data_IF_982564534151
#
_entry.id   IF_982564534151
#
_cell.length_a   1.000
_cell.length_b   1.000
_cell.length_c   1.000
_cell.angle_alpha   90.00
_cell.angle_beta   90.00
_cell.angle_gamma   90.00
#
_symmetry.space_group_name_H-M   'P 1'
#
loop_
_entity.id
_entity.type
_entity.pdbx_description
1 polymer ?
#
# COMPACT_ATOMS: atom_id res chain seq x y z
N UNK A 1 -15.45 14.75 5.29
CA UNK A 1 -14.36 14.47 4.94
C UNK A 1 -13.04 13.69 5.38
N UNK A 2 -12.72 12.42 4.81
CA UNK A 2 -11.11 11.77 5.75
C UNK A 2 -10.44 12.09 5.24
N UNK A 3 -9.51 13.25 6.27
CA UNK A 3 -8.41 13.22 5.38
C UNK A 3 -7.15 12.48 4.96
N UNK A 4 -7.14 12.48 3.73
CA UNK A 4 -6.51 11.31 3.58
C UNK A 4 -4.52 11.48 4.03
N UNK A 5 -4.25 11.66 5.28
CA UNK A 5 -2.88 12.24 6.22
C UNK A 5 -2.30 11.05 6.05
N UNK A 6 -0.58 11.21 5.56
CA UNK A 6 0.38 9.81 5.54
C UNK A 6 0.53 9.79 7.24
N UNK A 7 1.33 9.07 7.27
CA UNK A 7 2.02 8.90 8.66
C UNK A 7 3.04 10.11 9.05
N UNK A 8 3.24 10.62 9.94
CA UNK A 8 4.36 11.72 10.75
C UNK A 8 5.41 11.17 10.63
N UNK A 9 6.43 12.06 10.52
CA UNK A 9 7.76 12.03 10.02
C UNK A 9 8.30 11.65 11.77
N UNK A 10 9.37 10.82 11.65
CA UNK A 10 10.35 10.53 13.06
C UNK A 10 11.55 10.80 12.95
N UNK A 11 11.94 11.69 13.67
CA UNK A 11 13.21 11.89 13.88
C UNK A 11 14.39 12.00 15.40
N UNK A 12 15.12 12.19 14.75
CA UNK A 12 16.65 11.87 15.88
C UNK A 12 17.54 13.30 15.51
N UNK A 13 17.73 14.26 16.41
CA UNK A 13 18.15 16.05 16.16
C UNK A 13 19.18 15.90 17.21
N UNK A 14 20.46 16.17 16.92
CA UNK A 14 21.39 16.83 17.86
C UNK A 14 22.18 17.82 17.00
N UNK A 15 22.91 18.90 17.71
CA UNK A 15 23.72 19.95 17.28
C UNK A 15 24.21 19.67 15.84
N UNK A 16 24.25 18.90 15.30
CA UNK A 16 25.00 18.48 13.67
C UNK A 16 24.54 17.18 13.13
N UNK A 17 23.47 17.30 13.05
CA UNK A 17 22.80 15.86 12.97
C UNK A 17 21.10 16.20 12.53
N UNK A 18 20.57 15.84 11.45
CA UNK A 18 19.27 15.35 11.88
C UNK A 18 18.93 14.18 10.71
N UNK A 19 18.46 12.76 11.20
CA UNK A 19 18.30 11.08 10.77
C UNK A 19 16.70 11.98 10.77
N UNK A 20 15.97 11.46 9.63
CA UNK A 20 15.03 11.59 9.68
C UNK A 20 13.96 10.51 8.64
N UNK A 21 13.22 9.42 9.30
CA UNK A 21 12.63 8.42 8.85
C UNK A 21 11.06 9.38 8.38
N UNK A 22 11.08 9.60 7.35
CA UNK A 22 9.68 9.98 6.99
C UNK A 22 8.56 9.02 6.72
N UNK A 23 7.24 9.77 7.36
CA UNK A 23 5.99 8.72 7.51
C UNK A 23 5.68 7.79 6.06
N UNK A 24 4.99 6.73 6.16
CA UNK A 24 4.25 6.16 5.15
C UNK A 24 3.41 7.45 4.52
N UNK A 25 2.80 7.07 3.09
CA UNK A 25 1.79 7.91 2.17
C UNK A 25 0.87 7.07 2.84
N UNK A 26 -0.22 7.46 2.41
CA UNK A 26 -1.80 7.04 2.80
C UNK A 26 -2.19 6.77 1.33
N UNK A 27 -2.86 5.85 1.24
CA UNK A 27 -3.76 5.29 0.37
C UNK A 27 -5.24 6.56 -0.33
N UNK A 28 -5.50 6.40 -1.46
CA UNK A 28 -6.45 7.28 -1.93
C UNK A 28 -8.18 6.81 -1.87
N UNK A 29 -8.79 7.64 -1.76
CA UNK A 29 -10.14 7.41 -2.41
C UNK A 29 -10.76 7.57 -3.50
N UNK A 30 -11.16 7.06 -4.23
CA UNK A 30 -12.07 7.79 -5.65
C UNK A 30 -10.75 7.59 -6.20
N UNK A 31 -10.60 7.85 -7.89
CA UNK A 31 -9.46 7.93 -9.27
C UNK A 31 -9.05 8.24 -8.67
N UNK A 32 -8.00 8.11 -7.65
CA UNK A 32 -6.69 8.82 -7.70
C UNK A 32 -5.36 8.18 -7.28
N UNK A 33 -3.91 8.77 -7.68
CA UNK A 33 -2.79 8.23 -7.63
C UNK A 33 -2.58 8.16 -6.30
N UNK A 34 -1.86 7.34 -5.29
CA UNK A 34 -1.32 6.69 -4.10
C UNK A 34 -0.64 8.31 -3.73
N UNK A 35 -0.55 8.62 -2.10
CA UNK A 35 0.19 9.46 -2.14
C UNK A 35 1.67 9.30 -1.44
N UNK A 36 2.59 10.04 -1.92
CA UNK A 36 4.03 9.84 -1.74
C UNK A 36 4.34 9.73 -0.33
N UNK A 37 5.29 9.46 0.34
CA UNK A 37 5.64 9.05 1.78
C UNK A 37 6.73 8.50 1.78
N UNK A 38 7.56 8.30 3.08
CA UNK A 38 8.90 7.40 2.94
C UNK A 38 8.66 6.01 2.44
N UNK A 39 7.33 5.28 2.72
CA UNK A 39 6.82 4.43 1.58
C UNK A 39 5.68 4.87 0.96
N UNK A 40 5.52 4.75 -0.44
CA UNK A 40 4.04 5.16 -0.82
C UNK A 40 2.80 4.68 -0.97
N UNK A 41 1.84 5.00 -0.92
CA UNK A 41 0.47 4.93 -0.54
C UNK A 41 0.36 3.96 -2.01
N UNK A 42 -1.03 3.36 -1.67
CA UNK A 42 -1.65 2.20 -2.74
C UNK A 42 -2.74 3.39 -3.68
N UNK A 43 -2.59 3.11 -4.92
CA UNK A 43 -3.20 4.21 -5.89
C UNK A 43 -5.01 3.43 -5.87
N UNK A 44 -6.03 4.24 -5.58
CA UNK A 44 -7.39 3.49 -5.57
C UNK A 44 -7.49 3.25 -6.69
N UNK A 45 -8.34 2.38 -7.34
CA UNK A 45 -8.74 2.10 -9.05
C UNK A 45 -9.87 2.88 -9.19
N UNK A 46 -9.60 3.47 -10.61
CA UNK A 46 -10.59 4.30 -11.33
C UNK A 46 -11.86 3.76 -12.22
N UNK A 47 -13.16 4.38 -12.18
CA UNK A 47 -14.25 3.64 -13.27
C UNK A 47 -14.17 4.14 -14.81
N UNK A 48 -12.43 5.30 -14.79
CA UNK A 48 -13.14 6.06 -15.95
C UNK A 48 -12.18 6.22 -17.18
N UNK A 49 -10.99 5.72 -16.83
CA UNK A 49 -9.89 6.34 -17.84
C UNK A 49 -8.54 5.88 -17.70
N UNK A 50 -7.84 5.80 -16.69
CA UNK A 50 -6.64 5.78 -16.89
C UNK A 50 -6.08 4.56 -15.72
N UNK A 51 -5.10 3.76 -15.51
CA UNK A 51 -4.55 3.18 -14.28
C UNK A 51 -3.89 4.31 -13.74
N UNK A 52 -4.23 4.20 -12.37
CA UNK A 52 -3.53 5.21 -11.44
C UNK A 52 -2.67 4.89 -10.85
N UNK A 53 -1.18 5.59 -10.51
CA UNK A 53 0.03 5.24 -10.17
C UNK A 53 0.02 5.33 -8.32
N UNK A 54 1.04 4.25 -8.14
CA UNK A 54 0.92 4.36 -6.24
C UNK A 54 1.91 5.59 -6.13
N UNK A 55 1.70 6.10 -4.89
CA UNK A 55 2.52 7.08 -4.54
C UNK A 55 4.20 6.32 -4.58
N UNK A 56 4.88 7.44 -4.88
CA UNK A 56 6.39 6.98 -4.69
C UNK A 56 7.03 7.55 -3.42
N UNK A 57 8.35 6.57 -3.05
CA UNK A 57 9.10 7.12 -1.96
C UNK A 57 10.21 8.12 -2.13
N UNK A 58 9.26 8.79 -0.82
CA UNK A 58 10.27 9.59 -0.88
C UNK A 58 11.35 9.92 0.29
N UNK A 59 11.69 8.71 1.03
CA UNK A 59 12.65 8.20 2.09
C UNK A 59 14.08 8.46 1.45
N UNK A 60 14.75 9.47 1.88
CA UNK A 60 16.21 9.42 1.67
C UNK A 60 16.95 7.98 1.66
N UNK A 61 17.73 7.55 0.54
CA UNK A 61 18.05 6.38 0.42
C UNK A 61 19.62 5.73 1.44
N UNK A 62 20.30 7.27 1.62
CA UNK A 62 21.82 7.27 2.19
C UNK A 62 21.65 8.47 3.14
N UNK A 63 22.51 8.33 4.33
CA UNK A 63 22.63 9.31 5.03
C UNK A 63 24.23 9.19 5.15
N UNK A 64 24.99 10.05 5.56
CA UNK A 64 26.06 9.87 6.07
C UNK A 64 26.27 10.79 7.36
N UNK A 65 26.49 9.57 8.74
CA UNK A 65 26.74 9.66 10.54
C UNK A 65 27.98 9.50 10.94
N UNK A 66 29.05 10.48 11.08
CA UNK A 66 29.66 9.99 12.12
C UNK A 66 30.84 9.17 11.29
N UNK A 67 30.89 9.33 9.77
CA UNK A 67 31.72 9.26 8.86
C UNK A 67 31.11 7.00 8.54
N UNK A 68 29.99 7.11 8.88
CA UNK A 68 29.00 5.62 8.58
C UNK A 68 27.99 5.98 7.43
N UNK A 69 27.88 5.38 6.21
CA UNK A 69 26.70 5.47 5.67
C UNK A 69 25.66 4.48 6.62
N UNK A 70 24.54 5.37 6.57
CA UNK A 70 23.47 4.58 6.94
C UNK A 70 22.59 4.83 5.62
N UNK A 71 21.63 3.42 5.62
CA UNK A 71 20.79 3.23 4.81
C UNK A 71 19.05 3.28 4.71
N UNK A 72 18.91 4.13 4.65
CA UNK A 72 17.18 4.68 3.69
C UNK A 72 16.35 3.70 3.38
N UNK A 73 14.95 3.14 3.91
CA UNK A 73 14.25 2.23 3.30
C UNK A 73 13.11 2.86 2.98
N UNK A 74 12.66 2.46 1.40
CA UNK A 74 11.39 2.66 1.66
C UNK A 74 11.21 2.58 0.38
N UNK A 75 9.69 2.10 -0.37
CA UNK A 75 9.34 1.73 -1.64
C UNK A 75 7.85 2.17 -2.36
N UNK A 76 8.07 2.28 -3.42
CA UNK A 76 6.32 2.89 -4.01
C UNK A 76 5.23 1.95 -3.75
N UNK A 77 4.03 2.20 -3.71
CA UNK A 77 3.21 1.66 -3.69
C UNK A 77 2.67 1.12 -4.88
N UNK A 78 1.51 0.10 -5.03
CA UNK A 78 1.12 -0.41 -6.14
C UNK A 78 -0.15 0.54 -7.06
N UNK A 79 0.06 0.53 -7.76
CA UNK A 79 -1.29 1.11 -9.38
C UNK A 79 -2.56 0.76 -9.00
N UNK A 80 -3.37 1.10 -8.85
CA UNK A 80 -5.06 0.76 -8.92
C UNK A 80 -5.35 0.98 -10.54
N UNK A 81 -5.76 -0.28 -10.86
CA UNK A 81 -5.96 -0.46 -12.27
C UNK A 81 -7.01 -0.38 -13.08
N UNK A 82 -7.41 0.21 -13.85
CA UNK A 82 -8.65 0.62 -14.43
C UNK A 82 -9.50 -0.44 -15.00
N UNK A 83 -10.81 -0.63 -14.59
CA UNK A 83 -11.93 -1.52 -15.28
C UNK A 83 -11.64 -1.39 -16.52
N UNK A 84 -11.50 -2.31 -17.42
CA UNK A 84 -11.25 -2.11 -18.88
C UNK A 84 -12.69 -2.28 -19.29
N UNK A 85 -13.74 -3.18 -19.08
CA UNK A 85 -15.03 -3.01 -19.73
C UNK A 85 -16.08 -3.04 -18.68
N UNK A 86 -16.76 -2.11 -18.38
CA UNK A 86 -18.12 -1.60 -18.48
C UNK A 86 -18.73 -1.85 -17.12
N UNK A 87 -17.85 -2.78 -16.01
CA UNK A 87 -17.80 -3.09 -14.67
C UNK A 87 -18.14 -2.06 -13.69
N UNK A 88 -18.69 -2.13 -12.49
CA UNK A 88 -18.56 -1.32 -11.10
C UNK A 88 -17.39 -1.59 -10.24
N UNK A 89 -16.62 -3.07 -10.77
CA UNK A 89 -15.83 -3.54 -9.89
C UNK A 89 -14.26 -2.39 -9.44
N UNK A 90 -13.82 -2.25 -8.27
CA UNK A 90 -12.94 -1.30 -8.15
C UNK A 90 -12.01 -2.03 -6.92
N UNK A 91 -10.28 -1.98 -7.16
CA UNK A 91 -9.89 -2.43 -6.53
C UNK A 91 -8.55 -1.36 -6.52
N UNK A 92 -8.03 -1.54 -5.36
CA UNK A 92 -6.85 -0.48 -5.02
C UNK A 92 -5.77 -1.26 -4.80
N UNK A 93 -4.24 -0.46 -5.34
CA UNK A 93 -3.30 -1.25 -5.22
C UNK A 93 -2.87 -1.46 -3.59
N UNK A 94 -1.89 -1.86 -3.52
CA UNK A 94 -1.15 -1.76 -1.81
C UNK A 94 -0.48 -0.82 -1.46
N UNK A 95 0.30 0.09 -0.52
CA UNK A 95 0.96 0.33 -0.24
C UNK A 95 2.29 -0.60 -0.19
N UNK A 96 3.55 0.64 -0.16
CA UNK A 96 4.81 0.18 -0.03
C UNK A 96 5.20 -0.43 1.21
N UNK A 97 5.83 -1.06 1.23
CA UNK A 97 7.11 -1.37 2.82
C UNK A 97 8.04 -1.08 2.63
N UNK A 98 9.10 -1.31 3.87
CA UNK A 98 10.23 -0.80 3.92
C UNK A 98 11.34 -1.96 3.09
N UNK A 99 10.61 -3.12 2.66
CA UNK A 99 11.79 -3.84 2.40
C UNK A 99 11.29 -4.40 0.67
N UNK A 100 9.77 -3.96 0.34
CA UNK A 100 9.54 -4.18 -1.08
C UNK A 100 8.28 -3.34 -1.21
N UNK A 101 7.69 -2.85 -3.01
CA UNK A 101 6.87 -1.94 -3.12
C UNK A 101 5.41 -3.18 -3.37
N UNK A 102 4.26 -2.15 -3.04
CA UNK A 102 2.91 -2.61 -3.02
C UNK A 102 2.87 -3.23 -4.25
N UNK A 103 1.68 -4.27 -4.67
CA UNK A 103 1.62 -5.07 -5.57
C UNK A 103 0.39 -4.20 -6.00
N UNK A 104 0.27 -4.30 -7.29
CA UNK A 104 -0.73 -3.50 -8.42
C UNK A 104 -2.14 -4.52 -8.11
N UNK A 105 -3.37 -3.49 -8.03
CA UNK A 105 -4.18 -4.48 -8.37
C UNK A 105 -4.04 -5.14 -9.40
N UNK A 106 -5.30 -6.31 -9.17
CA UNK A 106 -5.81 -6.99 -10.49
C UNK A 106 -7.02 -7.40 -11.05
N UNK A 107 -7.51 -7.66 -11.81
CA UNK A 107 -8.65 -8.59 -12.44
C UNK A 107 -8.30 -9.79 -12.77
N UNK A 108 -8.67 -10.73 -12.22
CA UNK A 108 -8.81 -12.39 -13.14
C UNK A 108 -9.86 -12.08 -13.93
N UNK A 109 -10.11 -12.01 -14.87
CA UNK A 109 -10.74 -11.89 -15.95
C UNK A 109 -10.53 -12.53 -17.40
N UNK A 110 -10.52 -13.92 -18.00
CA UNK A 110 -10.87 -14.20 -19.06
C UNK A 110 -12.15 -14.14 -19.68
N UNK A 111 -11.66 -13.16 -20.75
CA UNK A 111 -12.68 -12.52 -21.50
C UNK A 111 -14.07 -12.11 -20.98
N UNK A 112 -14.28 -10.73 -20.86
CA UNK A 112 -15.25 -9.99 -20.04
C UNK A 112 -16.42 -9.97 -20.40
N UNK A 113 -17.01 -11.35 -21.57
CA UNK A 113 -18.42 -11.17 -21.94
C UNK A 113 -18.60 -12.81 -21.05
N UNK A 114 -17.96 -13.46 -20.55
CA UNK A 114 -18.55 -14.84 -20.17
C UNK A 114 -18.50 -15.19 -18.97
N UNK A 115 -17.77 -15.15 -18.03
CA UNK A 115 -17.27 -15.41 -16.86
C UNK A 115 -17.31 -14.35 -15.57
N UNK A 116 -17.35 -14.68 -14.26
CA UNK A 116 -17.74 -14.08 -13.44
C UNK A 116 -16.38 -13.01 -13.15
N UNK A 117 -15.98 -11.87 -12.72
CA UNK A 117 -14.93 -11.11 -12.55
C UNK A 117 -14.92 -11.30 -11.55
N UNK A 118 -13.11 -11.85 -10.57
CA UNK A 118 -12.89 -11.98 -9.28
C UNK A 118 -11.75 -10.28 -9.19
N UNK A 119 -12.22 -9.34 -8.43
CA UNK A 119 -11.24 -8.42 -8.29
C UNK A 119 -10.39 -8.71 -7.16
N UNK A 120 -9.13 -8.33 -7.17
CA UNK A 120 -7.97 -8.78 -6.40
C UNK A 120 -7.43 -6.83 -6.01
N UNK A 121 -7.23 -6.86 -4.76
CA UNK A 121 -6.51 -5.76 -3.66
C UNK A 121 -5.27 -6.19 -4.15
N UNK A 122 -4.34 -4.97 -4.67
CA UNK A 122 -2.92 -5.29 -4.42
C UNK A 122 -2.66 -5.37 -3.07
N UNK A 123 -1.29 -6.81 -2.92
CA UNK A 123 -1.20 -7.08 -1.61
C UNK A 123 0.03 -5.74 -1.26
N UNK A 124 0.21 -5.37 -0.15
CA UNK A 124 1.27 -4.52 0.69
C UNK A 124 2.69 -4.85 0.43
N UNK A 125 3.52 -4.04 0.59
CA UNK A 125 4.71 -3.99 0.00
C UNK A 125 5.63 -4.89 1.30
N UNK A 126 6.45 -5.93 1.45
CA UNK A 126 7.27 -6.29 2.52
C UNK A 126 7.92 -5.16 3.97
N UNK A 127 8.10 -5.68 4.53
CA UNK A 127 8.74 -4.77 5.17
C UNK A 127 10.37 -5.09 5.84
N UNK A 128 10.92 -4.14 6.10
CA UNK A 128 12.83 -4.92 6.21
C UNK A 128 12.82 -5.63 7.40
N UNK A 129 13.84 -6.79 7.26
CA UNK A 129 13.80 -7.83 8.41
C UNK A 129 14.80 -6.80 9.08
N UNK A 130 14.96 -6.62 10.52
CA UNK A 130 15.63 -6.30 11.45
C UNK A 130 15.66 -7.27 12.80
N UNK A 131 16.71 -6.99 13.23
CA UNK A 131 17.26 -7.86 14.84
C UNK A 131 17.59 -7.23 15.87
N UNK A 132 17.58 -5.47 15.39
CA UNK A 132 17.52 -4.97 16.65
C UNK A 132 17.10 -4.79 17.84
N UNK A 133 16.19 -5.77 17.85
CA UNK A 133 15.54 -6.31 19.66
C UNK A 133 15.85 -7.21 20.30
N UNK A 134 16.72 -8.16 19.13
CA UNK A 134 17.55 -9.51 19.55
C UNK A 134 16.37 -10.64 19.15
N UNK A 135 15.41 -9.96 18.27
CA UNK A 135 14.26 -11.16 17.44
C UNK A 135 14.24 -10.85 16.28
N UNK A 136 14.59 -11.52 15.69
CA UNK A 136 14.56 -11.26 14.66
C UNK A 136 13.15 -11.22 13.03
N UNK A 137 12.84 -10.31 12.95
CA UNK A 137 11.39 -9.71 13.03
C UNK A 137 11.27 -8.58 11.67
N UNK A 138 10.43 -8.30 10.78
CA UNK A 138 9.64 -7.52 9.63
C UNK A 138 8.97 -6.27 10.50
N UNK A 139 9.87 -5.33 10.10
CA UNK A 139 8.92 -3.89 10.50
C UNK A 139 8.71 -3.29 9.10
N UNK A 140 7.57 -1.95 9.25
CA UNK A 140 7.21 -1.14 8.36
C UNK A 140 6.89 -2.23 7.32
N UNK A 141 6.12 -3.09 7.36
CA UNK A 141 5.08 -3.40 6.20
C UNK A 141 4.35 -2.98 5.46
N UNK A 142 3.97 -2.96 4.28
CA UNK A 142 2.78 -1.94 3.36
C UNK A 142 1.28 -2.39 4.14
N UNK A 143 0.02 -1.62 3.43
CA UNK A 143 -0.99 -2.23 4.00
C UNK A 143 -1.55 -2.44 2.59
N UNK A 144 -2.73 -3.67 2.52
CA UNK A 144 -3.41 -4.50 1.62
C UNK A 144 -4.20 -3.30 0.98
N UNK A 145 -4.22 -2.88 -0.62
CA UNK A 145 -5.40 -2.71 -1.01
C UNK A 145 -6.82 -3.26 -0.95
N UNK A 146 -7.90 -1.86 -0.53
CA UNK A 146 -9.36 -2.85 -0.61
C UNK A 146 -10.05 -3.12 -1.80
N UNK A 147 -11.31 -3.96 -1.36
CA UNK A 147 -11.77 -3.97 -2.98
C UNK A 147 -13.30 -3.42 -2.46
N UNK A 148 -14.11 -2.64 -3.69
CA UNK A 148 -14.95 -2.20 -3.86
C UNK A 148 -15.75 -2.84 -5.02
N UNK A 149 -16.61 -3.32 -4.09
CA UNK A 149 -17.55 -4.40 -5.75
C UNK A 149 -19.45 -3.54 -5.32
N UNK A 150 -19.51 -2.67 -6.30
CA UNK A 150 -20.94 -2.27 -6.22
C UNK A 150 -21.63 -2.97 -6.66
N UNK A 151 -21.62 -4.44 -7.58
CA UNK A 151 -22.63 -5.22 -8.13
C UNK A 151 -22.24 -6.75 -8.55
N UNK A 152 -21.44 -6.82 -7.62
CA UNK A 152 -21.33 -8.64 -7.67
C UNK A 152 -22.64 -9.09 -7.51
N UNK A 153 -23.72 -9.15 -8.75
CA UNK A 153 -24.96 -9.96 -8.68
C UNK A 153 -24.65 -11.05 -8.79
N UNK A 154 -23.15 -12.13 -8.08
CA UNK A 154 -23.28 -13.57 -8.12
C UNK A 154 -22.51 -13.97 -6.78
N UNK A 155 -23.09 -13.29 -6.01
CA UNK A 155 -22.94 -13.62 -4.30
C UNK A 155 -21.60 -15.29 -4.08
N UNK A 156 -21.45 -15.84 -5.03
CA UNK A 156 -20.82 -16.89 -5.45
C UNK A 156 -19.32 -16.60 -5.15
N UNK A 157 -18.39 -15.36 -5.66
CA UNK A 157 -17.18 -15.19 -6.19
C UNK A 157 -16.90 -14.42 -4.95
N UNK A 158 -15.71 -15.35 -4.35
CA UNK A 158 -15.21 -14.74 -3.26
C UNK A 158 -14.24 -13.43 -3.63
N UNK A 159 -14.80 -12.26 -2.59
CA UNK A 159 -13.86 -11.27 -2.64
C UNK A 159 -12.34 -11.49 -2.10
N UNK A 160 -11.38 -10.83 -2.78
CA UNK A 160 -10.18 -10.94 -2.33
C UNK A 160 -9.00 -9.75 -2.29
N UNK A 161 -9.39 -8.96 -0.87
CA UNK A 161 -8.50 -7.69 -1.04
C UNK A 161 -7.11 -8.03 -0.44
N UNK A 162 -6.38 -6.95 -1.10
CA UNK A 162 -5.00 -6.98 -0.59
C UNK A 162 -4.39 -8.17 0.73
N UNK A 163 -3.48 -8.56 0.87
CA UNK A 163 -3.24 -9.33 2.30
C UNK A 163 -1.57 -8.01 2.61
N UNK A 164 -2.15 -7.16 3.74
CA UNK A 164 -1.05 -6.78 4.24
C UNK A 164 0.70 -7.28 4.19
N UNK A 165 1.71 -6.36 4.30
CA UNK A 165 2.65 -6.82 3.80
C UNK A 165 3.43 -7.25 5.24
N UNK A 166 4.32 -8.08 5.27
CA UNK A 166 5.36 -8.97 6.00
C UNK A 166 5.66 -7.48 7.25
N UNK A 167 6.15 -7.10 8.87
CA UNK A 167 6.34 -6.26 8.99
C UNK A 167 5.19 -5.38 9.69
N UNK A 168 3.87 -5.63 9.87
CA UNK A 168 3.50 -4.86 10.51
C UNK A 168 1.76 -3.96 9.34
N UNK A 169 1.86 -4.79 8.29
CA UNK A 169 0.49 -3.85 7.50
C UNK A 169 -0.90 -4.56 7.60
N UNK A 170 -1.82 -3.87 7.92
CA UNK A 170 -3.01 -4.70 7.57
C UNK A 170 -3.56 -4.95 6.54
N UNK A 171 -4.22 -5.77 6.13
CA UNK A 171 -5.13 -6.23 5.51
C UNK A 171 -6.34 -5.02 5.11
N UNK A 172 -6.55 -5.39 3.34
CA UNK A 172 -7.34 -4.03 2.71
C UNK A 172 -8.89 -4.57 2.81
N UNK A 173 -9.76 -3.76 2.91
CA UNK A 173 -11.38 -3.99 3.18
C UNK A 173 -11.88 -4.49 1.52
N UNK A 174 -13.00 -5.47 2.35
CA UNK A 174 -14.24 -5.99 1.49
C UNK A 174 -15.19 -5.04 1.37
N UNK A 175 -16.02 -5.06 0.40
CA UNK A 175 -16.93 -4.49 0.01
C UNK A 175 -18.08 -4.59 1.48
N UNK A 176 -18.75 -3.16 1.95
CA UNK A 176 -19.55 -3.17 3.56
C UNK A 176 -18.93 -3.97 4.38
N UNK A 177 -17.35 -4.10 4.86
CA UNK A 177 -16.47 -4.44 5.86
C UNK A 177 -15.33 -3.49 6.20
N UNK A 178 -14.93 -3.76 7.50
CA UNK A 178 -13.86 -3.40 7.43
C UNK A 178 -12.52 -3.88 7.06
N UNK A 179 -11.02 -3.17 6.73
CA UNK A 179 -9.41 -3.88 6.62
C UNK A 179 -9.25 -3.50 7.88
N UNK A 180 -8.32 -4.80 8.01
CA UNK A 180 -7.58 -4.85 9.44
C UNK A 180 -6.33 -3.89 9.38
N UNK A 181 -6.39 -3.30 11.39
CA UNK A 181 -5.66 -2.77 11.25
C UNK A 181 -4.15 -3.43 11.15
N UNK A 182 -3.24 -2.06 10.93
CA UNK A 182 -1.59 -2.66 11.15
C UNK A 182 -1.67 -3.37 12.90
N UNK A 183 -0.29 -3.78 12.71
CA UNK A 183 0.18 -4.54 14.00
C UNK A 183 1.29 -3.16 14.66
N UNK A 184 0.39 -2.17 15.44
CA UNK A 184 1.67 -1.11 16.67
C UNK A 184 2.82 -2.06 16.80
N UNK A 185 4.05 -0.73 16.58
CA UNK A 185 5.25 -1.23 17.05
C UNK A 185 5.66 -2.05 15.91
N UNK A 186 5.51 -2.54 15.04
CA UNK A 186 5.81 -2.82 13.36
C UNK A 186 5.73 -2.15 12.38
N UNK A 187 5.16 -0.48 12.51
CA UNK A 187 4.92 0.05 10.71
C UNK A 187 5.49 1.68 11.28
#
# INVERSE_FOLDING_TARGET
>A
SSTNDGGEDSSILNNLYCLIAKGGGSGCDGAAPGNDGGSGGGAASASTSSDQPGGISTQQTSFVFENKTLIGYGNPGGMGRREEQGGWTRAGGGGGGAGGSGNTSGDYGINAAQAPRIDYGGDGGMGKHCDITGVDEFYAGGGGGSIHNNQNTNASLPDYPGIGGLGGGGDGAIPYGAGKNGINGKG
#
